data_IF_997684324770
#
_entry.id   IF_997684324770
#
_cell.length_a   1.000
_cell.length_b   1.000
_cell.length_c   1.000
_cell.angle_alpha   90.00
_cell.angle_beta   90.00
_cell.angle_gamma   90.00
#
_symmetry.space_group_name_H-M   'P 1'
#
loop_
_entity.id
_entity.type
_entity.pdbx_description
1 polymer ?
#
# COMPACT_ATOMS: atom_id res chain seq x y z
N UNK A 1 21.36 2.11 -6.92
CA UNK A 1 21.13 2.03 -8.60
C UNK A 1 19.50 1.67 -8.57
N UNK A 2 18.86 1.06 -8.43
CA UNK A 2 17.69 0.52 -9.11
C UNK A 2 16.70 1.59 -8.84
N UNK A 3 16.21 2.44 -7.92
CA UNK A 3 15.69 3.28 -8.18
C UNK A 3 15.24 4.49 -9.40
N UNK A 4 16.96 4.45 -9.98
CA UNK A 4 17.24 5.39 -11.34
C UNK A 4 16.67 4.71 -12.44
N UNK A 5 16.94 3.04 -12.27
CA UNK A 5 16.32 2.21 -13.40
C UNK A 5 14.25 2.47 -13.42
N UNK A 6 14.22 1.93 -12.10
CA UNK A 6 12.27 2.02 -12.16
C UNK A 6 11.96 3.42 -12.54
N UNK A 7 12.36 4.51 -12.13
CA UNK A 7 12.07 5.95 -12.99
C UNK A 7 12.21 6.08 -14.20
N UNK A 8 13.29 5.47 -14.78
CA UNK A 8 13.48 5.73 -16.19
C UNK A 8 12.41 4.77 -17.05
N UNK A 9 12.28 3.53 -16.52
CA UNK A 9 11.19 2.69 -17.50
C UNK A 9 9.59 3.22 -17.05
N UNK A 10 9.17 3.86 -15.99
CA UNK A 10 7.97 4.59 -15.75
C UNK A 10 7.84 6.04 -16.65
N UNK A 11 8.82 6.86 -16.43
CA UNK A 11 9.21 7.94 -17.49
C UNK A 11 9.08 7.54 -18.78
N UNK A 12 9.69 6.38 -19.58
CA UNK A 12 9.83 6.24 -20.38
C UNK A 12 8.08 5.62 -21.10
N UNK A 13 7.43 4.82 -20.44
CA UNK A 13 6.35 4.24 -20.28
C UNK A 13 5.36 5.33 -20.84
N UNK A 14 5.51 6.61 -19.97
CA UNK A 14 4.14 7.71 -19.24
C UNK A 14 4.60 8.56 -20.98
N UNK A 15 5.80 8.36 -21.30
CA UNK A 15 6.16 9.12 -22.61
C UNK A 15 5.73 8.52 -23.65
N UNK A 16 5.77 7.40 -23.85
CA UNK A 16 5.16 6.86 -24.74
C UNK A 16 3.56 6.42 -24.81
N UNK A 17 2.97 6.34 -23.43
CA UNK A 17 1.52 6.41 -23.62
C UNK A 17 0.90 7.86 -23.67
N UNK A 18 1.76 9.20 -23.71
CA UNK A 18 1.02 10.00 -24.13
C UNK A 18 1.18 10.09 -25.56
N UNK A 19 2.07 9.82 -26.89
CA UNK A 19 2.54 9.86 -27.62
C UNK A 19 1.30 8.38 -28.27
N UNK A 20 1.16 7.28 -27.99
CA UNK A 20 0.13 6.33 -28.72
C UNK A 20 -1.42 6.79 -28.29
N UNK A 21 -1.85 7.86 -27.21
CA UNK A 21 -3.17 8.07 -26.74
C UNK A 21 -3.55 8.69 -28.30
N UNK A 22 -3.14 9.42 -29.36
CA UNK A 22 -4.05 9.69 -30.00
C UNK A 22 -4.55 8.32 -31.06
N UNK A 23 -3.80 7.62 -31.39
CA UNK A 23 -4.61 6.50 -32.35
C UNK A 23 -5.50 5.82 -32.05
N UNK A 24 -4.86 5.20 -30.28
CA UNK A 24 -5.37 3.66 -29.70
C UNK A 24 -5.94 4.34 -28.18
N UNK A 25 -6.71 4.72 -27.73
CA UNK A 25 -6.94 5.54 -26.18
C UNK A 25 -6.88 3.97 -25.29
N UNK A 26 -7.42 2.86 -25.93
CA UNK A 26 -7.43 1.24 -24.91
C UNK A 26 -5.96 0.76 -24.93
N UNK A 27 -5.12 1.00 -26.06
CA UNK A 27 -3.58 0.44 -26.05
C UNK A 27 -2.81 1.67 -24.97
N UNK A 28 -2.57 2.67 -24.95
CA UNK A 28 -2.28 3.44 -24.00
C UNK A 28 -2.62 3.64 -22.61
N UNK A 29 -3.86 3.19 -22.24
CA UNK A 29 -4.85 2.73 -20.80
C UNK A 29 -3.86 1.45 -20.36
N UNK A 30 -3.93 0.47 -21.19
CA UNK A 30 -2.98 -0.48 -20.95
C UNK A 30 -1.91 -0.80 -20.34
N UNK A 31 -1.17 0.01 -21.34
CA UNK A 31 0.48 -0.02 -21.34
C UNK A 31 0.36 1.12 -19.75
N UNK A 32 -0.20 2.38 -19.74
CA UNK A 32 -0.17 2.69 -18.37
C UNK A 32 -0.15 1.79 -16.97
N UNK A 33 -1.37 1.19 -17.23
CA UNK A 33 -1.82 0.34 -16.10
C UNK A 33 -0.68 -0.97 -15.83
N UNK A 34 -0.53 -1.46 -16.46
CA UNK A 34 0.91 -2.69 -17.15
C UNK A 34 1.99 -2.23 -16.18
N UNK A 35 2.78 -0.25 -16.35
CA UNK A 35 3.90 -0.07 -16.22
C UNK A 35 3.95 0.31 -14.18
N UNK A 36 2.36 1.08 -14.11
CA UNK A 36 2.04 0.94 -12.50
C UNK A 36 1.91 0.06 -12.08
N UNK A 37 1.48 -1.40 -12.63
CA UNK A 37 1.56 -2.96 -11.98
C UNK A 37 2.77 -2.66 -11.66
N UNK A 38 4.23 -2.83 -12.52
CA UNK A 38 5.40 -3.43 -12.65
C UNK A 38 5.78 -2.42 -11.30
N UNK A 39 6.09 -1.27 -11.71
CA UNK A 39 6.22 -0.12 -10.29
C UNK A 39 5.68 -0.63 -9.18
N UNK A 40 4.39 -0.92 -8.75
CA UNK A 40 4.28 -1.39 -7.36
C UNK A 40 4.47 -2.39 -7.34
N UNK A 41 4.67 -3.47 -7.88
CA UNK A 41 5.34 -4.92 -7.84
C UNK A 41 6.81 -4.77 -6.95
N UNK A 42 7.42 -3.67 -7.43
CA UNK A 42 8.99 -3.63 -7.12
C UNK A 42 8.72 -2.83 -5.92
N UNK A 43 8.05 -1.59 -5.70
CA UNK A 43 8.16 -0.73 -4.66
C UNK A 43 7.63 -2.19 -3.16
N UNK A 44 6.18 -2.31 -3.69
CA UNK A 44 6.14 -3.86 -2.45
C UNK A 44 7.48 -4.77 -2.07
N UNK A 45 8.19 -4.99 -2.75
CA UNK A 45 9.48 -5.97 -2.89
C UNK A 45 10.26 -4.88 -2.20
N UNK A 46 10.59 -3.68 -2.22
CA UNK A 46 11.22 -2.76 -1.25
C UNK A 46 10.59 -2.66 -0.01
N UNK A 47 9.76 -2.63 0.08
CA UNK A 47 8.74 -2.42 1.48
C UNK A 47 8.94 -3.50 2.25
N UNK A 48 8.49 -4.70 1.68
CA UNK A 48 8.46 -6.00 2.18
C UNK A 48 10.58 -6.17 2.92
N UNK A 49 11.30 -5.74 1.96
CA UNK A 49 12.36 -6.37 2.72
C UNK A 49 13.13 -5.24 3.77
N UNK A 50 12.01 -3.64 3.60
CA UNK A 50 13.03 -2.52 4.60
C UNK A 50 11.68 -3.33 5.67
N UNK A 51 10.56 -3.70 5.83
CA UNK A 51 10.13 -4.03 6.72
C UNK A 51 9.99 -5.60 7.67
N UNK A 52 11.18 -6.32 7.01
CA UNK A 52 11.72 -7.50 7.37
C UNK A 52 12.72 -7.47 8.32
N UNK A 53 13.82 -6.21 7.78
CA UNK A 53 14.71 -5.82 8.59
C UNK A 53 14.57 -5.09 9.93
N UNK A 54 12.85 -4.10 9.53
CA UNK A 54 12.62 -3.32 10.72
C UNK A 54 12.30 -4.02 11.88
N UNK A 55 11.51 -5.52 11.51
CA UNK A 55 10.68 -6.61 12.25
C UNK A 55 12.00 -7.25 12.95
N UNK A 56 13.67 -7.45 12.28
CA UNK A 56 14.23 -7.96 13.03
C UNK A 56 15.04 -7.07 14.19
N UNK A 57 14.96 -5.69 13.68
CA UNK A 57 15.39 -4.29 14.95
C UNK A 57 14.65 -4.73 16.17
N UNK A 58 12.86 -4.83 15.97
CA UNK A 58 12.31 -4.54 17.06
C UNK A 58 12.43 -5.82 17.84
N UNK A 59 12.36 -6.78 17.51
CA UNK A 59 12.81 -8.16 18.14
C UNK A 59 14.45 -8.35 19.07
N UNK A 60 14.80 -7.33 18.69
CA UNK A 60 15.98 -7.15 19.60
C UNK A 60 15.66 -5.93 20.28
N UNK A 61 14.88 -5.36 20.49
CA UNK A 61 14.40 -4.35 21.44
C UNK A 61 13.25 -4.83 22.58
N UNK A 62 13.15 -6.03 22.49
CA UNK A 62 11.96 -6.87 23.38
C UNK A 62 10.64 -6.24 23.45
N UNK A 63 10.03 -5.15 21.64
CA UNK A 63 9.19 -5.13 21.32
C UNK A 63 7.98 -6.25 21.47
N UNK A 64 6.88 -6.46 22.02
CA UNK A 64 5.79 -7.27 21.64
C UNK A 64 5.39 -7.37 20.55
N UNK A 65 5.51 -8.50 20.00
CA UNK A 65 4.77 -8.71 18.52
C UNK A 65 3.32 -8.25 18.99
N UNK A 66 2.60 -8.32 19.82
CA UNK A 66 1.21 -8.08 19.63
C UNK A 66 0.88 -6.47 19.61
N UNK A 67 1.58 -5.54 19.81
CA UNK A 67 2.25 -4.47 19.48
C UNK A 67 2.03 -3.89 17.92
N UNK A 68 3.74 -4.27 17.24
CA UNK A 68 4.12 -3.77 16.64
C UNK A 68 2.83 -4.36 14.95
N UNK A 69 2.70 -5.72 15.17
CA UNK A 69 1.99 -6.48 13.91
C UNK A 69 0.80 -5.77 13.74
N UNK A 70 -0.04 -5.43 14.55
CA UNK A 70 -1.51 -4.66 14.28
C UNK A 70 -1.02 -3.34 13.40
N UNK A 71 -0.64 -2.46 14.18
CA UNK A 71 0.13 -1.41 13.53
C UNK A 71 0.72 -1.28 11.69
N UNK A 72 1.88 -2.07 11.24
CA UNK A 72 2.18 -2.77 10.17
C UNK A 72 1.27 -3.08 9.30
N UNK A 73 0.06 -3.98 9.56
CA UNK A 73 -0.90 -4.54 9.01
C UNK A 73 -1.85 -3.16 8.67
N UNK A 74 -2.29 -2.20 9.58
CA UNK A 74 -3.31 -0.95 9.83
C UNK A 74 -2.52 -0.21 7.96
N UNK A 75 -1.48 0.25 7.87
CA UNK A 75 -0.09 0.59 6.97
C UNK A 75 -0.60 -0.02 5.98
N UNK A 76 -0.51 -1.32 5.90
CA UNK A 76 -0.07 -2.29 4.88
C UNK A 76 -1.46 -2.43 3.89
N UNK A 77 -2.45 -2.18 4.65
CA UNK A 77 -3.83 -2.40 4.28
C UNK A 77 -4.24 -0.98 3.33
N UNK A 78 -3.96 0.46 4.06
CA UNK A 78 -3.95 1.48 3.72
C UNK A 78 -3.13 1.79 2.46
N UNK A 79 -2.09 1.12 2.79
CA UNK A 79 -1.16 1.19 1.19
C UNK A 79 -1.94 1.02 -0.09
N UNK A 80 -2.44 -0.39 0.38
CA UNK A 80 -3.11 -0.75 -1.09
C UNK A 80 -4.43 -1.05 -1.16
N UNK A 81 -5.13 -0.08 -0.42
CA UNK A 81 -6.24 0.44 -0.73
C UNK A 81 -6.07 1.71 -1.72
N UNK A 82 -5.21 2.56 -1.15
CA UNK A 82 -4.88 4.00 -1.83
C UNK A 82 -4.31 3.50 -3.34
N UNK A 83 -3.82 2.39 -3.63
CA UNK A 83 -3.18 2.15 -4.47
C UNK A 83 -4.35 1.25 -5.52
N UNK A 84 -5.11 0.68 -5.22
CA UNK A 84 -6.55 0.11 -5.96
C UNK A 84 -7.43 1.33 -6.20
N UNK A 85 -7.72 1.91 -4.92
CA UNK A 85 -8.25 3.16 -5.68
C UNK A 85 -7.93 4.50 -6.53
N UNK A 86 -6.56 4.18 -6.63
CA UNK A 86 -6.21 5.05 -7.96
C UNK A 86 -5.91 4.79 -8.99
N UNK A 87 -5.74 3.37 -9.28
CA UNK A 87 -5.78 2.65 -10.24
C UNK A 87 -7.56 2.41 -10.90
N UNK A 88 -8.63 2.26 -9.76
CA UNK A 88 -9.84 2.81 -10.33
C UNK A 88 -10.11 3.86 -11.14
N UNK A 89 -9.61 4.89 -10.68
CA UNK A 89 -9.56 6.18 -11.07
C UNK A 89 -9.22 6.27 -12.18
N UNK A 90 -7.66 5.73 -12.51
CA UNK A 90 -7.32 6.40 -13.66
C UNK A 90 -7.91 4.99 -15.17
N UNK A 91 -8.71 4.45 -14.46
CA UNK A 91 -9.89 3.98 -15.12
C UNK A 91 -11.09 4.21 -15.31
N UNK A 92 -11.56 5.76 -14.96
CA UNK A 92 -12.35 6.79 -15.51
C UNK A 92 -13.44 6.05 -14.23
N UNK A 93 -13.04 4.33 -13.17
CA UNK A 93 -14.24 4.26 -12.17
C UNK A 93 -14.29 5.20 -10.82
N UNK A 94 -14.41 6.34 -10.79
CA UNK A 94 -14.46 6.93 -9.13
C UNK A 94 -15.63 6.72 -8.16
N UNK A 95 -16.23 5.68 -8.78
CA UNK A 95 -17.46 5.20 -8.02
C UNK A 95 -17.26 4.03 -7.19
N UNK A 96 -16.00 3.42 -7.81
CA UNK A 96 -15.84 1.58 -7.71
C UNK A 96 -14.41 2.06 -6.41
N UNK A 97 -13.53 3.26 -7.07
CA UNK A 97 -12.98 3.73 -6.28
C UNK A 97 -12.32 4.61 -4.75
N UNK A 98 -14.59 5.02 -4.74
CA UNK A 98 -14.84 5.72 -3.27
C UNK A 98 -14.99 4.52 -2.36
N UNK A 99 -15.84 3.43 -3.26
CA UNK A 99 -15.98 2.10 -2.11
C UNK A 99 -14.91 1.74 -1.75
N UNK A 100 -13.85 1.24 -2.91
CA UNK A 100 -12.81 0.65 -2.06
C UNK A 100 -12.14 1.84 -1.14
N UNK A 101 -12.17 2.93 -0.92
CA UNK A 101 -11.95 3.40 0.13
C UNK A 101 -12.58 3.50 1.47
N UNK A 102 -13.54 3.43 1.12
CA UNK A 102 -14.81 2.79 2.17
C UNK A 102 -14.42 1.68 2.94
N UNK A 103 -14.07 0.30 2.43
CA UNK A 103 -14.09 -1.26 2.36
C UNK A 103 -12.59 -0.58 3.32
N UNK A 104 -11.76 -0.23 2.46
CA UNK A 104 -10.14 -0.10 3.00
C UNK A 104 -9.94 0.37 4.77
N UNK A 105 -11.14 1.48 5.08
CA UNK A 105 -11.56 2.18 6.26
C UNK A 105 -11.66 1.09 7.36
N UNK A 106 -13.03 0.60 6.41
CA UNK A 106 -13.62 -0.79 7.89
C UNK A 106 -12.36 -1.65 8.28
N UNK A 107 -11.99 -2.22 6.94
CA UNK A 107 -10.78 -3.04 7.48
C UNK A 107 -9.70 -3.00 8.66
N UNK A 108 -9.19 -1.43 7.75
CA UNK A 108 -8.22 -0.76 8.84
C UNK A 108 -8.99 -0.55 10.00
N UNK A 109 -9.97 -0.40 10.32
CA UNK A 109 -10.41 0.09 11.67
C UNK A 109 -10.55 -1.29 12.78
N UNK A 110 -10.63 -2.63 11.76
CA UNK A 110 -11.04 -3.83 12.42
C UNK A 110 -9.82 -4.54 12.64
N UNK A 111 -8.67 -3.86 11.94
CA UNK A 111 -7.13 -4.55 12.14
C UNK A 111 -6.41 -3.55 13.34
N UNK A 112 -7.10 -2.66 13.98
CA UNK A 112 -6.95 -1.53 14.77
C UNK A 112 -7.42 -2.27 16.30
N UNK A 113 -8.84 -3.08 16.09
CA UNK A 113 -9.43 -3.68 17.23
C UNK A 113 -8.36 -4.68 18.15
N UNK A 114 -7.87 -5.39 17.79
CA UNK A 114 -6.16 -5.92 19.09
C UNK A 114 -5.26 -4.91 19.50
N UNK A 115 -5.05 -3.60 18.89
CA UNK A 115 -4.19 -3.00 19.55
C UNK A 115 -5.19 -2.32 21.25
N UNK A 116 -6.94 -1.30 20.46
CA UNK A 116 -7.29 -1.34 21.59
C UNK A 116 -7.58 -2.07 22.88
N UNK A 117 -7.68 -3.73 22.35
CA UNK A 117 -7.78 -4.58 23.49
C UNK A 117 -6.86 -4.82 24.41
N UNK A 118 -5.67 -4.99 23.69
CA UNK A 118 -4.44 -4.42 24.18
C UNK A 118 -3.80 -3.31 25.96
N UNK A 119 -4.52 -1.99 25.14
CA UNK A 119 -4.71 -0.83 25.51
C UNK A 119 -5.75 -0.85 26.90
N UNK A 120 -6.87 -1.45 26.72
CA UNK A 120 -7.48 -1.54 28.29
C UNK A 120 -7.26 -2.16 28.74
N UNK A 121 -6.41 -3.88 28.34
CA UNK A 121 -5.51 -4.88 29.36
C UNK A 121 -4.87 -4.06 30.32
N UNK A 122 -3.86 -2.99 29.41
CA UNK A 122 -3.60 -2.77 30.07
C UNK A 122 -3.90 -1.35 31.12
N UNK A 123 -4.45 -1.01 31.43
CA UNK A 123 -5.33 0.58 32.28
C UNK A 123 -6.10 -0.67 33.22
N UNK A 124 -6.75 -1.71 32.73
CA UNK A 124 -7.67 -2.48 33.94
C UNK A 124 -6.41 -3.01 35.20
N UNK A 125 -4.83 -3.11 34.80
CA UNK A 125 -4.12 -3.72 34.94
C UNK A 125 -3.70 -2.66 36.25
N UNK A 126 -3.64 -1.83 36.03
CA UNK A 126 -2.94 -0.97 36.82
C UNK A 126 -4.06 0.04 37.47
N UNK A 127 -4.94 -0.47 37.25
CA UNK A 127 -5.89 -0.29 38.25
C UNK A 127 -6.63 -0.64 39.27
N UNK A 128 -5.45 -1.60 39.60
CA UNK A 128 -6.10 -3.09 40.62
C UNK A 128 -4.67 -2.55 41.26
#
# INVERSE_FOLDING_TARGET
MELGLICGIVLAALTLSLVLKKDAPAIAFLLVLTAGVILLLRVFSAAGSAAQRFSGLLSQCGLDSALYLPVCKAVGVAVVVRIAAALCRDAGQSALAAKMEIAGAVLTLSVCLPLFEQVLDLITEWAV
#
